data_IF_067604283252
#
_entry.id   IF_067604283252
#
_cell.length_a   1.000
_cell.length_b   1.000
_cell.length_c   1.000
_cell.angle_alpha   90.00
_cell.angle_beta   90.00
_cell.angle_gamma   90.00
#
_symmetry.space_group_name_H-M   'P 1'
#
loop_
_entity.id
_entity.type
_entity.pdbx_description
1 polymer ?
#
# COMPACT_ATOMS: atom_id res chain seq x y z
N UNK A 1 2.79 -8.70 -30.84
CA UNK A 1 2.32 -6.94 -31.02
C UNK A 1 2.94 -7.27 -29.04
N UNK A 2 3.94 -5.68 -29.71
CA UNK A 2 4.48 -4.92 -28.22
C UNK A 2 4.26 -3.57 -27.77
N UNK A 3 3.12 -3.67 -27.11
CA UNK A 3 2.99 -2.76 -26.49
C UNK A 3 3.64 -1.84 -26.01
N UNK A 4 4.40 -0.35 -26.74
CA UNK A 4 5.45 0.38 -26.47
C UNK A 4 5.22 0.66 -24.49
N UNK A 5 5.99 0.30 -23.80
CA UNK A 5 6.21 0.97 -22.33
C UNK A 5 6.47 2.56 -22.65
N UNK A 6 5.35 3.19 -21.84
CA UNK A 6 5.93 4.43 -22.22
C UNK A 6 7.15 4.78 -21.77
N UNK A 7 7.69 5.69 -23.20
CA UNK A 7 8.94 6.07 -23.36
C UNK A 7 9.56 7.33 -21.93
N UNK A 8 9.01 7.64 -21.77
CA UNK A 8 8.87 8.78 -20.22
C UNK A 8 9.01 8.58 -18.80
N UNK A 9 10.20 7.88 -18.04
CA UNK A 9 10.43 7.56 -17.38
C UNK A 9 9.54 8.21 -15.93
N UNK A 10 9.52 9.76 -16.22
CA UNK A 10 8.07 9.48 -15.29
C UNK A 10 7.30 9.03 -15.48
N UNK A 11 6.57 9.09 -16.09
CA UNK A 11 4.96 8.64 -16.79
C UNK A 11 5.00 7.30 -16.16
N UNK A 12 6.09 6.39 -16.33
CA UNK A 12 6.50 5.08 -16.32
C UNK A 12 6.79 4.58 -14.40
N UNK A 13 7.08 5.65 -13.76
CA UNK A 13 6.82 6.06 -12.39
C UNK A 13 5.53 5.74 -11.77
N UNK A 14 5.04 7.04 -12.28
CA UNK A 14 3.73 7.46 -12.09
C UNK A 14 2.90 6.35 -11.94
N UNK A 15 2.89 5.66 -13.12
CA UNK A 15 1.56 4.61 -13.42
C UNK A 15 2.58 3.03 -12.87
N UNK A 16 3.58 3.05 -12.62
CA UNK A 16 3.75 1.71 -12.11
C UNK A 16 3.51 2.25 -10.41
N UNK A 17 3.57 2.72 -9.65
CA UNK A 17 3.70 3.59 -8.23
C UNK A 17 1.92 3.44 -8.25
N UNK A 18 1.22 4.54 -9.27
CA UNK A 18 -0.05 4.06 -8.72
C UNK A 18 -1.02 2.85 -8.56
N UNK A 19 -0.71 2.11 -9.20
CA UNK A 19 -1.00 0.44 -9.97
C UNK A 19 -0.91 -0.05 -8.69
N UNK A 20 1.13 -0.41 -8.83
CA UNK A 20 1.13 -1.01 -7.57
C UNK A 20 0.45 -0.71 -6.29
N UNK A 21 0.27 0.59 -6.04
CA UNK A 21 0.19 0.70 -4.69
C UNK A 21 -1.74 0.91 -4.20
N UNK A 22 -2.24 0.98 -5.19
CA UNK A 22 -3.97 0.89 -5.69
C UNK A 22 -4.31 -0.33 -5.10
N UNK A 23 -3.23 -1.31 -5.85
CA UNK A 23 -4.08 -2.97 -5.63
C UNK A 23 -3.61 -2.96 -4.12
N UNK A 24 -2.45 -3.05 -4.22
CA UNK A 24 -1.68 -3.38 -2.50
C UNK A 24 -2.92 -2.87 -1.64
N UNK A 25 -3.09 -1.67 -1.33
CA UNK A 25 -3.99 -1.29 -0.45
C UNK A 25 -5.63 -1.48 -0.39
N UNK A 26 -5.79 -2.26 -1.17
CA UNK A 26 -7.46 -2.54 -1.18
C UNK A 26 -7.48 -3.16 -0.54
N UNK A 27 -8.53 -3.50 0.38
CA UNK A 27 -8.70 -5.04 0.98
C UNK A 27 -7.37 -5.07 2.30
N UNK A 28 -6.66 -4.06 2.54
CA UNK A 28 -5.79 -4.05 3.58
C UNK A 28 -5.93 -3.66 5.22
N UNK A 29 -5.05 -4.31 6.00
CA UNK A 29 -5.24 -3.51 7.11
C UNK A 29 -5.71 -2.09 7.58
N UNK A 30 -4.76 -1.13 6.70
CA UNK A 30 -5.52 0.28 6.82
C UNK A 30 -6.22 0.48 5.73
N UNK A 31 -6.98 0.10 5.00
CA UNK A 31 -7.93 0.32 3.95
C UNK A 31 -9.15 0.01 5.88
N UNK A 32 -9.36 -1.44 6.06
CA UNK A 32 -9.97 -1.60 6.73
C UNK A 32 -10.34 -0.78 8.15
N UNK A 33 -8.44 0.17 8.75
CA UNK A 33 -8.88 1.02 9.68
C UNK A 33 -9.40 2.44 9.23
N UNK A 34 -9.34 2.62 8.50
CA UNK A 34 -9.60 3.98 7.49
C UNK A 34 -11.43 3.90 7.46
N UNK A 35 -11.85 2.71 7.32
CA UNK A 35 -13.26 2.25 7.06
C UNK A 35 -13.52 2.29 8.61
N UNK A 36 -13.55 1.63 9.32
CA UNK A 36 -14.21 1.54 10.62
C UNK A 36 -13.96 2.86 11.40
N UNK A 37 -13.10 4.03 11.22
CA UNK A 37 -13.11 4.94 11.97
C UNK A 37 -13.87 5.93 10.97
N UNK A 38 -14.20 5.79 10.00
CA UNK A 38 -15.24 6.55 9.26
C UNK A 38 -16.37 6.43 9.67
N UNK A 39 -16.69 4.83 10.40
CA UNK A 39 -18.26 4.89 10.61
C UNK A 39 -17.89 5.27 11.88
N UNK A 40 -17.22 5.81 13.21
CA UNK A 40 -17.28 6.19 14.47
C UNK A 40 -16.90 7.87 14.36
N UNK A 41 -16.44 8.28 13.49
CA UNK A 41 -16.00 10.26 13.25
C UNK A 41 -15.72 10.50 12.11
N UNK A 42 -15.96 11.63 12.12
CA UNK A 42 -16.14 12.42 10.64
C UNK A 42 -15.26 12.07 9.81
N UNK A 43 -15.69 11.89 8.02
CA UNK A 43 -15.11 11.17 7.47
C UNK A 43 -13.68 12.04 7.10
N UNK A 44 -13.99 13.33 6.82
CA UNK A 44 -12.76 14.10 6.68
C UNK A 44 -11.27 14.06 7.77
N UNK A 45 -11.43 13.67 8.70
CA UNK A 45 -10.97 14.47 9.49
C UNK A 45 -9.72 12.63 9.67
N UNK A 46 -10.59 11.90 9.39
CA UNK A 46 -10.05 10.13 9.46
C UNK A 46 -9.47 10.27 8.12
N UNK A 47 -9.70 10.62 6.73
CA UNK A 47 -8.64 10.75 5.59
C UNK A 47 -8.03 11.50 6.18
N UNK A 48 -7.84 12.39 6.79
CA UNK A 48 -6.38 13.40 6.53
C UNK A 48 -5.35 13.33 7.56
N UNK A 49 -5.74 12.27 8.43
CA UNK A 49 -5.01 11.73 9.86
C UNK A 49 -4.59 10.39 8.84
N UNK A 50 -5.11 10.00 8.29
CA UNK A 50 -4.52 8.67 7.70
C UNK A 50 -3.84 8.64 6.04
N UNK A 51 -4.14 9.77 5.39
CA UNK A 51 -3.39 9.84 4.57
C UNK A 51 -2.14 11.44 4.71
N UNK A 52 -2.31 11.76 5.82
CA UNK A 52 -1.01 12.30 6.36
C UNK A 52 0.05 10.92 6.71
N UNK A 53 -0.44 10.15 7.46
CA UNK A 53 0.47 9.19 8.03
C UNK A 53 1.26 8.15 6.71
N UNK A 54 0.21 7.91 5.53
CA UNK A 54 0.58 7.17 4.04
C UNK A 54 1.26 8.00 3.33
N UNK A 55 1.39 9.26 3.51
CA UNK A 55 2.18 10.33 2.93
C UNK A 55 3.94 10.37 3.41
N UNK A 56 4.10 10.11 5.16
CA UNK A 56 5.44 10.26 5.89
C UNK A 56 5.68 8.90 5.53
N UNK A 57 5.20 7.89 5.64
CA UNK A 57 5.45 6.31 5.34
C UNK A 57 6.35 6.47 3.47
N UNK A 58 5.56 7.16 3.02
CA UNK A 58 5.92 7.04 1.72
C UNK A 58 7.03 7.90 1.41
N UNK A 59 7.41 9.00 1.64
CA UNK A 59 8.75 9.56 1.97
C UNK A 59 9.74 9.10 2.76
N UNK A 60 9.90 8.48 3.79
CA UNK A 60 10.68 7.47 4.61
C UNK A 60 10.66 6.35 3.51
N UNK A 61 9.98 5.56 2.40
CA UNK A 61 10.35 4.39 1.85
C UNK A 61 11.21 5.12 0.79
N UNK A 62 10.98 5.99 0.12
CA UNK A 62 11.31 6.73 -0.87
C UNK A 62 12.74 7.32 -0.65
N UNK A 63 13.03 7.65 0.69
CA UNK A 63 14.09 8.15 1.09
C UNK A 63 14.95 7.14 1.15
N UNK A 64 14.90 5.79 2.20
CA UNK A 64 15.33 4.65 2.02
C UNK A 64 15.60 3.99 0.59
N UNK A 65 14.77 4.03 -0.37
CA UNK A 65 15.14 3.26 -1.70
C UNK A 65 15.96 4.09 -2.18
N UNK A 66 15.95 5.40 -2.33
CA UNK A 66 17.29 6.57 -2.80
C UNK A 66 18.33 6.01 -2.14
N UNK A 67 18.47 5.93 -0.45
CA UNK A 67 19.86 5.80 -0.18
C UNK A 67 20.48 3.78 -0.38
N UNK A 68 19.18 3.38 -0.83
CA UNK A 68 19.78 1.76 -0.70
C UNK A 68 20.41 1.94 -1.77
N UNK A 69 20.07 2.97 -3.25
CA UNK A 69 20.38 2.82 -4.42
C UNK A 69 22.07 2.99 -4.73
N UNK A 70 22.06 4.16 -3.70
CA UNK A 70 23.61 4.70 -3.47
C UNK A 70 24.47 3.15 -3.24
N UNK A 71 23.82 2.50 -2.01
CA UNK A 71 24.50 1.88 -1.45
C UNK A 71 24.96 0.34 -1.98
N UNK A 72 24.13 -0.11 -2.63
CA UNK A 72 23.77 -1.15 -3.33
C UNK A 72 24.51 -1.40 -5.11
N UNK A 73 25.21 -2.01 -5.31
CA UNK A 73 25.56 -2.22 -6.88
C UNK A 73 24.33 -2.70 -7.70
N UNK A 74 24.33 -1.49 -8.71
CA UNK A 74 23.36 -1.75 -9.67
C UNK A 74 22.55 -2.47 -10.38
N UNK A 75 23.57 -4.21 -10.33
CA UNK A 75 23.40 -5.45 -10.83
C UNK A 75 22.25 -6.29 -9.37
N UNK A 76 22.72 -5.83 -8.55
CA UNK A 76 22.12 -6.97 -7.48
C UNK A 76 20.51 -6.05 -7.10
N UNK A 77 20.01 -4.62 -7.53
CA UNK A 77 18.99 -4.32 -6.95
C UNK A 77 17.91 -5.14 -8.04
N UNK A 78 17.67 -5.13 -9.07
CA UNK A 78 17.18 -6.00 -9.88
C UNK A 78 16.67 -7.57 -9.45
N UNK A 79 17.51 -8.32 -9.28
CA UNK A 79 17.19 -9.52 -8.20
C UNK A 79 16.80 -9.54 -7.15
N UNK A 80 17.29 -8.71 -5.98
CA UNK A 80 16.53 -8.58 -5.07
C UNK A 80 14.94 -7.76 -5.29
N UNK A 81 14.56 -7.10 -6.11
CA UNK A 81 13.30 -6.60 -6.81
C UNK A 81 12.35 -7.95 -6.83
N UNK A 82 13.35 -8.90 -7.77
CA UNK A 82 12.69 -10.00 -8.33
C UNK A 82 12.10 -10.85 -6.91
N UNK A 83 13.18 -10.97 -6.50
CA UNK A 83 13.08 -11.79 -5.06
C UNK A 83 11.56 -11.51 -4.32
N UNK A 84 11.42 -10.42 -4.17
CA UNK A 84 10.63 -9.68 -2.68
C UNK A 84 9.08 -9.90 -3.88
N UNK A 85 9.09 -9.25 -5.28
CA UNK A 85 8.00 -9.41 -5.69
C UNK A 85 7.37 -10.53 -6.05
N UNK A 86 8.26 -11.38 -6.35
CA UNK A 86 8.04 -12.85 -6.53
C UNK A 86 7.14 -13.45 -5.42
N UNK A 87 8.07 -13.41 -4.05
CA UNK A 87 7.15 -13.63 -3.04
C UNK A 87 6.19 -13.10 -2.02
N UNK A 88 6.36 -11.59 -2.21
CA UNK A 88 4.98 -11.39 -2.28
C UNK A 88 4.05 -11.66 -3.27
N UNK A 89 3.82 -11.32 -4.42
CA UNK A 89 3.05 -12.63 -5.28
C UNK A 89 2.43 -13.60 -4.92
N UNK A 90 3.37 -14.33 -4.52
CA UNK A 90 3.15 -15.95 -4.65
C UNK A 90 2.51 -15.86 -3.31
N UNK A 91 3.07 -15.20 -1.85
CA UNK A 91 2.24 -15.39 -1.00
C UNK A 91 0.48 -15.05 -0.98
N UNK A 92 0.35 -13.47 -1.33
CA UNK A 92 -0.97 -13.14 -2.21
C UNK A 92 -1.51 -14.05 -2.49
N UNK A 93 -1.10 -15.32 -3.89
CA UNK A 93 -1.79 -16.44 -4.29
C UNK A 93 -2.12 -17.09 -3.38
N UNK A 94 -0.93 -17.71 -2.40
CA UNK A 94 -1.38 -18.90 -1.90
C UNK A 94 -2.72 -18.43 -0.37
N UNK A 95 -2.39 -17.09 0.21
CA UNK A 95 -3.61 -16.71 1.08
C UNK A 95 -5.33 -16.37 0.20
N UNK A 96 -5.06 -15.74 -1.29
CA UNK A 96 -6.25 -15.86 -1.79
C UNK A 96 -6.45 -17.36 -1.74
N UNK A 97 -6.17 -18.30 -2.33
CA UNK A 97 -6.23 -19.74 -2.65
C UNK A 97 -6.78 -20.63 -1.06
N UNK A 98 -5.94 -20.02 0.34
CA UNK A 98 -6.31 -20.66 1.84
C UNK A 98 -8.01 -20.06 1.83
N UNK A 99 -8.29 -18.70 1.40
CA UNK A 99 -9.32 -18.06 1.93
C UNK A 99 -10.52 -18.57 1.66
N UNK A 100 -10.76 -19.39 3.06
CA UNK A 100 -11.89 -19.68 3.12
C UNK A 100 -12.46 -18.51 3.64
N UNK A 101 -14.05 -18.24 3.86
CA UNK A 101 -14.47 -17.13 4.34
C UNK A 101 -13.99 -15.72 5.58
N UNK A 102 -13.16 -16.68 6.60
CA UNK A 102 -12.46 -16.24 7.43
C UNK A 102 -11.30 -15.12 7.51
N UNK A 103 -10.36 -14.84 6.31
CA UNK A 103 -9.14 -14.24 6.39
C UNK A 103 -9.15 -12.86 6.17
N UNK A 104 -10.25 -12.57 5.15
CA UNK A 104 -11.12 -10.98 5.75
C UNK A 104 -11.19 -10.75 7.07
N UNK A 105 -12.29 -11.49 7.63
CA UNK A 105 -12.45 -11.33 9.00
C UNK A 105 -11.18 -10.73 9.58
N UNK A 106 -9.87 -11.36 9.52
CA UNK A 106 -8.37 -11.26 10.36
C UNK A 106 -8.08 -10.07 10.17
N UNK A 107 -8.30 -9.58 9.03
CA UNK A 107 -7.71 -8.13 8.76
C UNK A 107 -8.72 -7.23 9.33
N UNK A 108 -10.13 -7.03 9.17
CA UNK A 108 -10.63 -6.30 9.46
C UNK A 108 -10.85 -6.47 11.67
N UNK A 109 -10.78 -7.84 12.04
CA UNK A 109 -10.64 -7.96 13.44
C UNK A 109 -9.75 -7.10 14.04
N UNK A 110 -8.48 -7.56 13.22
CA UNK A 110 -6.62 -6.49 13.64
C UNK A 110 -7.11 -4.95 13.65
N UNK A 111 -7.88 -4.48 12.80
CA UNK A 111 -8.23 -3.28 12.71
C UNK A 111 -8.89 -2.74 13.58
N UNK A 112 -10.21 -3.56 14.12
CA UNK A 112 -11.16 -3.24 15.09
C UNK A 112 -10.41 -3.33 16.30
N UNK A 113 -9.57 -4.70 16.73
CA UNK A 113 -8.70 -4.65 17.93
C UNK A 113 -8.04 -3.20 18.01
N UNK A 114 -7.09 -3.00 16.99
CA UNK A 114 -6.37 -1.66 17.27
C UNK A 114 -7.04 -0.24 17.76
N UNK A 115 -8.37 -0.25 16.92
CA UNK A 115 -8.81 0.77 17.42
C UNK A 115 -9.74 0.68 18.86
N UNK A 116 -10.31 -0.52 19.17
CA UNK A 116 -10.74 0.03 20.25
C UNK A 116 -9.67 -0.39 21.62
N UNK A 117 -8.44 -0.60 21.01
CA UNK A 117 -7.43 -0.15 22.06
C UNK A 117 -7.29 1.33 22.34
N UNK A 118 -7.24 1.87 21.04
CA UNK A 118 -7.06 3.45 21.02
C UNK A 118 -7.90 4.19 21.59
N UNK A 119 -8.90 3.78 20.99
CA UNK A 119 -10.45 4.32 21.57
C UNK A 119 -10.77 4.16 23.46
N UNK A 120 -10.13 2.96 23.83
CA UNK A 120 -10.35 2.75 25.36
C UNK A 120 -9.26 3.88 26.74
N UNK A 121 -8.21 4.62 25.45
CA UNK A 121 -7.16 5.54 26.46
C UNK A 121 -8.16 6.62 25.85
N UNK A 122 -8.63 7.33 24.67
CA UNK A 122 -8.93 8.43 24.66
C UNK A 122 -10.15 8.95 25.03
N UNK A 123 -10.12 10.07 25.49
CA UNK A 123 -11.77 10.70 26.51
C UNK A 123 -12.32 11.27 26.16
N UNK A 124 -11.84 12.27 24.70
CA UNK A 124 -12.60 13.09 24.13
C UNK A 124 -12.09 12.96 22.64
N UNK A 125 -13.57 13.12 21.84
CA UNK A 125 -13.06 12.89 20.22
C UNK A 125 -13.37 14.51 19.74
N UNK A 126 -11.94 14.99 19.99
CA UNK A 126 -11.59 16.71 19.15
C UNK A 126 -11.41 16.17 17.64
N UNK A 127 -11.53 16.73 16.46
CA UNK A 127 -11.28 17.04 15.67
C UNK A 127 -9.40 16.64 15.38
N UNK A 128 -8.81 17.26 16.52
CA UNK A 128 -7.35 16.75 16.26
C UNK A 128 -6.91 15.61 17.61
N UNK A 129 -7.85 15.30 17.90
CA UNK A 129 -7.86 13.98 18.43
C UNK A 129 -8.10 12.54 17.44
N UNK A 130 -9.01 12.94 16.73
CA UNK A 130 -8.95 11.71 15.47
C UNK A 130 -8.03 11.90 14.72
N UNK A 131 -7.78 13.25 14.15
CA UNK A 131 -6.63 13.18 12.82
C UNK A 131 -5.66 12.15 13.57
N UNK A 132 -5.00 12.48 14.97
CA UNK A 132 -3.94 12.10 15.52
C UNK A 132 -4.15 10.42 15.68
N UNK A 133 -5.64 10.43 16.29
CA UNK A 133 -5.49 8.81 16.41
C UNK A 133 -5.62 8.00 14.41
N UNK A 134 -5.92 8.49 14.00
CA UNK A 134 -6.02 7.93 12.70
C UNK A 134 -4.54 8.07 11.86
N UNK A 135 -3.54 9.17 12.25
CA UNK A 135 -2.53 9.21 12.00
C UNK A 135 -1.51 8.07 12.60
N UNK A 136 -1.81 7.81 14.03
CA UNK A 136 -0.90 6.96 14.43
C UNK A 136 -1.14 5.39 14.20
N UNK A 137 -1.96 5.09 13.99
CA UNK A 137 -2.79 4.01 13.68
C UNK A 137 -2.30 3.12 12.88
N UNK A 138 -2.77 4.17 11.54
CA UNK A 138 -2.14 4.14 10.36
C UNK A 138 -0.83 3.59 10.01
N UNK A 139 -0.02 4.79 10.36
CA UNK A 139 1.36 4.60 10.34
C UNK A 139 2.09 3.54 10.81
N UNK A 140 1.60 2.93 11.97
CA UNK A 140 2.33 2.30 12.56
C UNK A 140 1.58 1.42 12.02
N UNK A 141 1.01 0.94 11.57
CA UNK A 141 0.56 -0.60 10.60
C UNK A 141 1.02 -0.74 9.48
N UNK A 142 1.38 0.43 8.69
CA UNK A 142 2.39 1.29 7.89
C UNK A 142 3.91 0.64 8.04
N UNK A 143 3.99 0.27 9.01
CA UNK A 143 5.90 0.48 9.45
C UNK A 143 6.16 -1.20 9.13
N UNK A 144 6.92 -1.33 8.16
CA UNK A 144 7.54 -3.03 7.67
C UNK A 144 6.10 -3.55 6.90
N UNK A 145 5.15 -2.99 6.36
CA UNK A 145 4.51 -3.57 5.39
C UNK A 145 4.68 -3.62 4.27
N UNK A 146 3.62 -4.88 3.10
CA UNK A 146 4.36 -4.73 2.00
C UNK A 146 4.55 -3.66 1.07
N UNK A 147 3.42 -2.52 1.14
CA UNK A 147 3.44 -1.26 0.45
C UNK A 147 4.63 -0.31 0.53
N UNK A 148 5.61 -0.73 2.27
CA UNK A 148 6.31 0.33 2.16
C UNK A 148 7.73 -0.61 1.31
N UNK A 149 7.79 -1.73 1.52
CA UNK A 149 8.75 -2.37 0.64
C UNK A 149 8.92 -2.41 -0.78
N UNK A 150 7.48 -2.47 -1.42
CA UNK A 150 6.98 -2.47 -2.51
C UNK A 150 7.71 -0.50 -3.04
N UNK A 151 7.39 0.64 -2.30
CA UNK A 151 7.99 1.58 -2.48
C UNK A 151 8.99 1.76 -2.55
N UNK A 152 9.91 1.18 -1.25
CA UNK A 152 11.27 1.31 -1.25
C UNK A 152 12.06 0.63 -2.51
N UNK A 153 11.26 -0.16 -3.07
CA UNK A 153 11.84 -1.05 -4.37
C UNK A 153 11.83 -0.46 -5.56
N UNK A 154 10.52 -0.04 -5.73
CA UNK A 154 10.51 0.71 -7.12
C UNK A 154 11.11 2.56 -6.88
N UNK A 155 11.48 2.57 -5.75
CA UNK A 155 12.73 4.19 -5.40
C UNK A 155 14.22 2.96 -6.11
N UNK A 156 14.35 2.50 -5.98
CA UNK A 156 15.98 1.78 -6.14
C UNK A 156 16.07 1.52 -7.51
N UNK A 157 14.72 1.69 -8.23
CA UNK A 157 15.14 1.00 -9.78
C UNK A 157 15.57 2.46 -10.29
N UNK A 158 16.57 2.39 -11.23
CA UNK A 158 17.19 3.18 -11.88
C UNK A 158 16.59 4.06 -13.22
N UNK A 159 15.27 3.77 -13.67
CA UNK A 159 14.57 4.15 -14.35
C UNK A 159 13.67 4.73 -14.14
N UNK A 160 12.83 4.97 -13.40
CA UNK A 160 12.03 5.33 -12.00
C UNK A 160 12.35 6.83 -11.78
N UNK A 161 11.55 8.04 -11.80
CA UNK A 161 12.09 9.15 -11.32
C UNK A 161 11.27 9.49 -10.16
N UNK A 162 11.46 10.34 -8.83
CA UNK A 162 11.34 10.26 -7.77
C UNK A 162 9.82 10.72 -7.73
N UNK A 163 9.60 12.34 -8.52
CA UNK A 163 8.48 12.66 -9.02
C UNK A 163 7.23 12.24 -9.40
N UNK A 164 7.49 11.26 -10.19
CA UNK A 164 7.08 9.88 -10.87
C UNK A 164 6.52 9.21 -9.90
N UNK A 165 7.46 8.85 -9.05
CA UNK A 165 6.69 7.40 -8.09
C UNK A 165 6.10 8.03 -6.63
N UNK A 166 6.42 9.20 -6.28
CA UNK A 166 6.15 9.59 -5.48
C UNK A 166 3.79 10.48 -5.81
N UNK A 167 4.26 11.35 -6.99
CA UNK A 167 2.76 11.30 -7.01
C UNK A 167 1.78 9.82 -7.28
N UNK A 168 2.46 9.18 -7.94
CA UNK A 168 1.53 7.99 -7.96
C UNK A 168 1.19 7.30 -6.88
N UNK A 169 2.65 7.09 -6.02
CA UNK A 169 1.92 6.47 -4.79
C UNK A 169 1.32 7.12 -3.68
N UNK A 170 1.60 8.48 -3.72
CA UNK A 170 0.02 9.34 -3.23
C UNK A 170 -1.51 9.55 -3.69
N UNK A 171 -1.47 9.20 -4.97
CA UNK A 171 -2.38 9.25 -5.26
C UNK A 171 -3.24 7.75 -5.25
N UNK A 172 -2.32 7.23 -5.41
CA UNK A 172 -2.99 5.38 -4.94
C UNK A 172 -3.62 5.40 -3.47
N UNK A 173 -2.67 6.10 -2.83
CA UNK A 173 -2.87 5.81 -1.50
C UNK A 173 -4.62 6.86 -1.21
N UNK A 174 -4.05 8.44 -1.51
CA UNK A 174 -5.34 8.97 -1.79
C UNK A 174 -6.40 8.38 -2.06
N UNK A 175 -6.45 7.55 -3.47
CA UNK A 175 -7.70 6.97 -3.84
C UNK A 175 -8.23 5.75 -3.14
N UNK A 176 -7.26 5.32 -2.56
CA UNK A 176 -8.07 4.09 -1.54
C UNK A 176 -8.49 4.11 0.08
N UNK A 177 -7.52 5.32 0.86
CA UNK A 177 -8.23 5.82 1.78
C UNK A 177 -9.66 6.74 1.59
N UNK A 178 -9.84 7.34 0.44
CA UNK A 178 -10.76 7.93 0.02
C UNK A 178 -12.21 7.20 -0.28
N UNK A 179 -12.18 5.90 -0.98
CA UNK A 179 -12.67 4.58 -1.21
C UNK A 179 -13.08 4.62 0.24
N UNK A 180 -12.24 4.05 1.12
CA UNK A 180 -12.13 3.52 2.73
C UNK A 180 -13.28 4.50 3.37
N UNK A 181 -12.64 5.52 3.69
CA UNK A 181 -13.99 6.32 4.07
C UNK A 181 -14.77 7.01 3.48
N UNK A 182 -14.99 6.65 2.06
CA UNK A 182 -16.57 7.33 1.68
C UNK A 182 -17.45 6.19 1.23
N UNK A 183 -16.71 5.47 1.31
CA UNK A 183 -17.52 4.00 1.30
C UNK A 183 -17.67 3.75 2.77
N UNK A 184 -17.00 3.87 3.55
CA UNK A 184 -17.34 2.88 4.61
C UNK A 184 -19.19 2.57 5.29
N UNK A 185 -19.80 3.29 5.51
CA UNK A 185 -20.77 3.17 5.06
C UNK A 185 -22.05 2.62 4.18
N UNK A 186 -20.92 2.26 2.83
CA UNK A 186 -21.71 1.24 1.61
C UNK A 186 -21.97 0.06 1.31
N UNK A 187 -20.32 0.23 1.55
CA UNK A 187 -19.35 -1.08 1.22
C UNK A 187 -19.03 -1.82 1.91
N UNK A 188 -18.94 -2.07 3.24
CA UNK A 188 -19.01 -2.92 4.32
C UNK A 188 -19.64 -4.64 3.56
N UNK A 189 -18.52 -5.29 3.46
CA UNK A 189 -19.35 -6.74 3.24
C UNK A 189 -19.18 -6.60 1.46
N UNK A 190 -18.90 -6.20 0.71
CA UNK A 190 -19.52 -6.30 -0.47
C UNK A 190 -18.08 -6.42 -1.61
N UNK A 191 -17.05 -5.81 -0.59
CA UNK A 191 -15.41 -6.66 -1.78
C UNK A 191 -15.45 -7.71 -1.51
N UNK A 192 -15.17 -8.10 -2.66
CA UNK A 192 -14.62 -9.61 -2.47
C UNK A 192 -12.65 -9.95 -2.80
N UNK A 193 -12.68 -9.86 -1.38
CA UNK A 193 -11.11 -9.50 -1.01
C UNK A 193 -10.02 -10.44 -1.84
N UNK A 194 -10.81 -11.85 -1.72
CA UNK A 194 -9.96 -12.74 -2.76
C UNK A 194 -9.45 -12.62 -4.04
N UNK A 195 -10.59 -11.90 -4.64
CA UNK A 195 -10.36 -10.83 -5.74
C UNK A 195 -9.23 -10.25 -6.05
N UNK A 196 -9.07 -9.42 -4.77
CA UNK A 196 -7.85 -8.15 -5.01
C UNK A 196 -6.57 -8.96 -4.43
N UNK A 197 -6.71 -9.55 -3.65
CA UNK A 197 -5.61 -10.47 -3.52
C UNK A 197 -5.34 -10.94 -4.86
N UNK A 198 -5.91 -11.50 -5.18
CA UNK A 198 -5.63 -12.66 -7.08
C UNK A 198 -4.98 -11.14 -7.71
N UNK A 199 -5.88 -9.99 -7.65
CA UNK A 199 -5.36 -9.28 -8.72
C UNK A 199 -3.94 -8.21 -8.04
N UNK A 200 -3.41 -8.11 -7.27
CA UNK A 200 -2.39 -8.04 -6.29
C UNK A 200 -1.92 -8.90 -6.50
N UNK A 201 -1.60 -9.91 -6.24
CA UNK A 201 -0.49 -11.26 -6.51
C UNK A 201 0.02 -11.47 -8.04
N UNK A 202 -0.93 -11.06 -8.60
CA UNK A 202 -0.79 -11.37 -10.18
C UNK A 202 0.32 -10.00 -10.56
N UNK A 203 -0.53 -8.72 -9.90
CA UNK A 203 0.68 -7.90 -10.34
C UNK A 203 1.92 -7.84 -9.84
N UNK A 204 2.08 -8.35 -8.45
CA UNK A 204 3.41 -8.34 -8.13
C UNK A 204 4.33 -9.50 -8.50
N UNK A 205 3.79 -10.55 -9.30
CA UNK A 205 4.44 -11.57 -10.12
C UNK A 205 4.77 -11.51 -11.63
N UNK A 206 4.45 -10.04 -12.28
CA UNK A 206 4.42 -9.59 -13.16
C UNK A 206 5.83 -8.86 -13.07
N UNK A 207 5.71 -7.91 -11.98
CA UNK A 207 6.82 -6.94 -11.64
C UNK A 207 8.00 -7.66 -11.00
N UNK A 208 7.87 -8.99 -10.51
CA UNK A 208 8.49 -9.87 -9.62
C UNK A 208 9.46 -10.71 -11.18
N UNK A 209 8.54 -10.82 -12.70
CA UNK A 209 9.57 -11.36 -13.51
C UNK A 209 9.93 -10.71 -14.22
N UNK A 210 9.64 -9.05 -14.46
CA UNK A 210 10.06 -7.66 -14.90
C UNK A 210 11.55 -7.37 -14.62
N UNK A 211 11.55 -7.46 -13.35
CA UNK A 211 12.67 -7.41 -12.43
C UNK A 211 13.70 -8.30 -12.64
N UNK A 212 13.39 -9.73 -12.51
CA UNK A 212 14.12 -11.20 -13.27
C UNK A 212 15.03 -10.86 -14.18
N UNK A 213 14.18 -10.91 -14.94
CA UNK A 213 14.17 -10.25 -16.29
C UNK A 213 15.56 -9.29 -17.07
N UNK A 214 15.29 -7.91 -15.99
CA UNK A 214 16.54 -6.94 -16.37
C UNK A 214 17.71 -7.55 -15.16
N UNK A 215 17.47 -8.36 -14.12
CA UNK A 215 18.51 -8.71 -13.41
C UNK A 215 19.47 -10.19 -14.32
N UNK A 216 18.79 -10.81 -15.28
CA UNK A 216 19.55 -11.81 -16.25
C UNK A 216 20.17 -10.88 -17.68
N UNK A 217 19.32 -9.77 -17.99
CA UNK A 217 20.25 -9.03 -19.30
C UNK A 217 21.53 -8.63 -19.02
#
# INVERSE_FOLDING_TARGET
>A
MTVPLPTDPGLAAFGSSLTAITLAELGDKTFFMALILATRHRPRHVFLGAFVALAAVTVLSLGLGYGLRELLPASVVPLLAAVLFLGFGVKLLLDAQGMAEDEAEDEEREAQSAINEAESRQRRSTAWAVISEAFVLVFLAELGDRTMFTTIFLATAPAFTLVGLLAGTLLGHALVTGLAVGAGRWIGGRIRERMLYRLSGGLFLAFGLLALRQALA
#
